data_IF_559065739565
#
_entry.id   IF_559065739565
#
_cell.length_a   1.000
_cell.length_b   1.000
_cell.length_c   1.000
_cell.angle_alpha   90.00
_cell.angle_beta   90.00
_cell.angle_gamma   90.00
#
_symmetry.space_group_name_H-M   'P 1'
#
loop_
_entity.id
_entity.type
_entity.pdbx_description
1 polymer ?
#
# COMPACT_ATOMS: atom_id res chain seq x y z
N UNK A 1 -25.99 2.29 12.49
CA UNK A 1 -24.96 2.84 12.96
C UNK A 1 -22.85 1.83 12.31
N UNK A 2 -24.14 0.42 11.89
CA UNK A 2 -22.80 -0.09 11.44
C UNK A 2 -22.39 -0.26 9.92
N UNK A 3 -23.15 0.88 8.97
CA UNK A 3 -22.61 0.81 7.97
C UNK A 3 -21.35 1.73 7.53
N UNK A 4 -21.81 2.64 8.55
CA UNK A 4 -20.49 3.99 8.34
C UNK A 4 -19.33 3.32 8.93
N UNK A 5 -19.08 2.64 9.62
CA UNK A 5 -18.17 2.05 9.95
C UNK A 5 -17.34 0.90 9.36
N UNK A 6 -18.27 0.09 8.84
CA UNK A 6 -18.21 -0.79 7.33
C UNK A 6 -17.55 -0.35 6.36
N UNK A 7 -18.17 0.98 5.97
CA UNK A 7 -18.07 1.46 4.62
C UNK A 7 -16.44 2.30 4.80
N UNK A 8 -15.69 2.72 6.15
CA UNK A 8 -14.53 3.17 6.58
C UNK A 8 -13.44 1.99 6.33
N UNK A 9 -13.73 0.78 7.08
CA UNK A 9 -12.97 -0.34 7.29
C UNK A 9 -12.93 -0.97 5.74
N UNK A 10 -13.96 -0.93 4.94
CA UNK A 10 -13.26 -1.20 3.56
C UNK A 10 -12.97 -0.15 2.79
N UNK A 11 -12.41 1.11 3.00
CA UNK A 11 -12.18 2.33 2.37
C UNK A 11 -10.55 2.13 3.43
N UNK A 12 -10.43 1.43 4.61
CA UNK A 12 -9.37 1.44 4.49
C UNK A 12 -8.53 0.04 4.34
N UNK A 13 -9.10 -1.05 3.52
CA UNK A 13 -8.82 -2.10 2.96
C UNK A 13 -8.16 -1.85 1.63
N UNK A 14 -9.25 -0.60 0.78
CA UNK A 14 -8.63 -0.38 -0.50
C UNK A 14 -7.20 0.04 -0.49
N UNK A 15 -6.78 1.00 0.53
CA UNK A 15 -5.70 1.90 0.48
C UNK A 15 -4.32 0.07 0.64
N UNK A 16 -4.62 -0.96 1.08
CA UNK A 16 -3.39 -2.10 0.90
C UNK A 16 -4.15 -3.04 -0.74
N UNK A 17 -5.07 -2.63 -1.49
CA UNK A 17 -5.54 -3.64 -2.16
C UNK A 17 -4.23 -3.60 -3.24
N UNK A 18 -3.44 -2.71 -3.39
CA UNK A 18 -2.36 -2.34 -4.14
C UNK A 18 -0.81 -3.43 -3.85
N UNK A 19 -1.12 -3.92 -2.67
CA UNK A 19 -0.20 -4.50 -1.77
C UNK A 19 0.03 -5.92 -2.25
N UNK A 20 0.98 -5.59 -2.84
CA UNK A 20 1.60 -7.52 -3.76
C UNK A 20 3.01 -7.77 -4.09
N UNK A 21 3.28 -6.60 -4.98
CA UNK A 21 4.81 -6.86 -5.93
C UNK A 21 5.96 -6.83 -5.22
N UNK A 22 6.88 -6.15 -4.58
CA UNK A 22 7.59 -6.28 -3.87
C UNK A 22 7.59 -7.10 -2.32
N UNK A 23 7.05 -7.31 -1.81
CA UNK A 23 6.81 -8.02 -0.68
C UNK A 23 6.88 -9.42 -0.45
N UNK A 24 6.20 -10.24 -1.73
CA UNK A 24 5.80 -11.33 -1.71
C UNK A 24 7.02 -12.28 -0.80
N UNK A 25 7.94 -12.19 -1.33
CA UNK A 25 8.58 -13.19 -0.34
C UNK A 25 8.37 -13.04 1.42
N UNK A 26 8.48 -11.88 2.13
CA UNK A 26 7.99 -11.48 3.48
C UNK A 26 6.78 -12.40 3.82
N UNK A 27 5.88 -12.07 2.98
CA UNK A 27 4.87 -12.32 3.35
C UNK A 27 4.56 -13.92 3.38
N UNK A 28 5.36 -14.34 2.38
CA UNK A 28 5.32 -16.03 2.23
C UNK A 28 5.92 -16.56 3.30
N UNK A 29 7.10 -15.98 4.11
CA UNK A 29 7.86 -16.22 4.89
C UNK A 29 7.34 -16.55 6.51
N UNK A 30 5.98 -15.61 6.36
CA UNK A 30 5.34 -14.96 7.50
C UNK A 30 4.15 -16.69 7.31
N UNK A 31 3.11 -16.87 6.54
CA UNK A 31 2.66 -17.40 6.35
C UNK A 31 3.10 -19.30 6.28
N UNK A 32 4.61 -19.43 5.74
CA UNK A 32 5.29 -20.08 6.70
C UNK A 32 4.96 -20.35 7.62
N UNK A 33 6.06 -19.80 8.29
CA UNK A 33 5.61 -19.60 9.94
C UNK A 33 4.73 -19.77 10.88
N UNK A 34 3.57 -19.37 10.34
CA UNK A 34 2.05 -19.16 10.98
C UNK A 34 1.80 -20.81 10.63
N UNK A 35 1.74 -21.31 9.43
CA UNK A 35 1.87 -23.35 9.79
C UNK A 35 2.32 -23.88 10.45
N UNK A 36 3.69 -23.66 10.57
CA UNK A 36 4.98 -24.65 11.37
C UNK A 36 4.58 -24.12 12.44
N UNK A 37 4.75 -22.84 13.13
CA UNK A 37 4.33 -23.02 14.78
C UNK A 37 2.89 -23.42 15.18
N UNK A 38 1.97 -23.14 14.19
CA UNK A 38 0.30 -23.38 14.96
C UNK A 38 0.34 -24.91 14.05
N UNK A 39 1.43 -25.48 13.58
CA UNK A 39 1.06 -27.29 12.78
C UNK A 39 -0.11 -27.55 12.39
N UNK A 40 -0.35 -26.63 11.26
CA UNK A 40 -1.50 -26.77 10.17
C UNK A 40 -0.77 -26.54 9.00
N UNK A 41 -1.91 -27.26 8.13
CA UNK A 41 -1.31 -27.34 6.50
C UNK A 41 -1.56 -26.20 5.97
N UNK A 42 -2.77 -25.43 6.63
CA UNK A 42 -3.73 -24.11 5.91
C UNK A 42 -2.85 -23.10 6.14
N UNK A 43 -2.39 -22.40 5.70
CA UNK A 43 -1.94 -20.11 6.72
C UNK A 43 -2.65 -19.68 5.51
N UNK A 44 -2.84 -18.39 6.02
CA UNK A 44 -3.42 -17.24 4.67
C UNK A 44 -2.61 -16.37 5.28
N UNK A 45 -2.45 -15.31 4.62
CA UNK A 45 -2.72 -13.72 4.49
C UNK A 45 -4.00 -12.87 3.61
N UNK A 46 -4.84 -12.50 4.01
CA UNK A 46 -6.00 -11.86 3.29
C UNK A 46 -6.80 -10.23 4.13
N UNK A 47 -6.61 -9.85 3.01
CA UNK A 47 -7.54 -8.73 3.20
C UNK A 47 -9.19 -8.94 2.58
N UNK A 48 -9.50 -7.82 3.91
CA UNK A 48 -11.48 -8.53 3.76
C UNK A 48 -11.68 -6.94 3.10
N UNK A 49 -12.26 -7.36 1.58
CA UNK A 49 -12.76 -6.19 0.94
C UNK A 49 -14.76 -6.42 0.99
N UNK A 50 -14.73 -5.50 0.34
CA UNK A 50 -16.57 -5.56 0.42
C UNK A 50 -17.45 -7.21 0.33
N UNK A 51 -17.07 -7.58 -0.78
CA UNK A 51 -17.54 -9.09 -0.81
C UNK A 51 -16.70 -9.68 -1.11
N UNK A 52 -15.38 -10.09 -1.35
CA UNK A 52 -14.32 -10.67 -1.49
C UNK A 52 -13.34 -10.87 -0.14
N UNK A 53 -12.89 -11.70 0.23
CA UNK A 53 -11.38 -12.06 0.66
C UNK A 53 -10.55 -12.02 -0.38
N UNK A 54 -9.60 -11.51 -0.78
CA UNK A 54 -8.24 -11.36 -1.34
C UNK A 54 -7.27 -12.11 -0.80
N UNK A 55 -6.34 -13.45 -0.71
CA UNK A 55 -5.51 -13.68 -0.62
C UNK A 55 -4.50 -13.28 -1.17
N UNK A 56 -3.50 -12.93 -0.22
CA UNK A 56 -1.89 -12.30 -0.32
C UNK A 56 -0.60 -13.11 -0.20
N UNK A 57 -1.22 -13.93 0.93
CA UNK A 57 -0.04 -14.90 0.68
C UNK A 57 -0.53 -16.31 1.15
N UNK A 58 -0.30 -17.49 0.96
CA UNK A 58 -0.89 -18.83 1.04
C UNK A 58 -0.06 -19.74 1.14
N UNK A 59 -0.37 -20.76 1.83
CA UNK A 59 0.24 -22.25 2.13
C UNK A 59 -0.90 -23.47 2.10
N UNK A 60 -0.69 -24.43 0.99
CA UNK A 60 -1.53 -25.15 1.58
C UNK A 60 -3.39 -25.28 0.89
N UNK A 61 -3.37 -24.08 -0.40
CA UNK A 61 -4.57 -23.95 -0.97
C UNK A 61 -4.15 -23.25 -2.40
N UNK A 62 -4.93 -23.36 -3.31
CA UNK A 62 -4.78 -22.66 -4.26
C UNK A 62 -5.62 -21.69 -4.70
N UNK A 63 -6.55 -21.46 -3.76
CA UNK A 63 -7.88 -20.23 -3.68
C UNK A 63 -6.78 -19.26 -3.78
N UNK A 64 -7.44 -18.02 -4.36
CA UNK A 64 -7.11 -16.43 -4.34
C UNK A 64 -8.05 -15.33 -4.59
N UNK A 65 -8.98 -16.08 -4.64
CA UNK A 65 -9.87 -15.07 -3.83
C UNK A 65 -11.05 -16.03 -3.10
N UNK A 66 -12.04 -15.57 -2.13
CA UNK A 66 -12.77 -16.12 -1.95
C UNK A 66 -13.92 -15.19 -1.07
N UNK A 67 -15.51 -15.90 -1.54
CA UNK A 67 -16.50 -14.87 -1.01
C UNK A 67 -16.60 -14.42 0.22
N UNK A 68 -16.30 -13.34 0.45
CA UNK A 68 -16.90 -13.03 2.47
C UNK A 68 -18.01 -13.96 2.88
N UNK A 69 -19.26 -13.84 2.21
CA UNK A 69 -19.95 -14.80 2.99
C UNK A 69 -20.03 -16.44 3.27
N UNK A 70 -19.03 -16.81 2.97
CA UNK A 70 -18.68 -18.05 3.18
C UNK A 70 -17.03 -18.18 4.00
N UNK A 71 -16.85 -16.95 4.35
CA UNK A 71 -15.52 -17.23 4.99
C UNK A 71 -15.70 -16.70 6.27
N UNK A 72 -14.48 -17.43 7.51
CA UNK A 72 -14.56 -17.47 8.90
C UNK A 72 -13.58 -15.92 8.92
N UNK A 73 -13.00 -15.59 8.38
CA UNK A 73 -12.68 -14.44 8.16
C UNK A 73 -13.61 -13.06 8.36
N UNK A 74 -14.43 -13.31 7.80
CA UNK A 74 -15.92 -12.16 8.29
C UNK A 74 -16.00 -11.99 9.69
N UNK A 75 -16.16 -13.15 10.26
CA UNK A 75 -16.69 -12.96 11.46
C UNK A 75 -15.02 -12.43 12.32
N UNK A 76 -14.22 -12.94 12.23
CA UNK A 76 -12.80 -12.75 12.53
C UNK A 76 -12.50 -10.99 12.51
N UNK A 77 -12.80 -10.44 12.00
CA UNK A 77 -12.68 -8.70 11.30
C UNK A 77 -13.57 -7.77 12.18
N UNK A 78 -14.75 -8.64 12.63
CA UNK A 78 -16.12 -8.04 13.65
C UNK A 78 -15.10 -8.22 14.80
N UNK A 79 -14.13 -9.12 15.36
CA UNK A 79 -13.94 -9.05 16.63
C UNK A 79 -12.67 -8.35 16.80
N UNK A 80 -11.99 -8.35 17.90
CA UNK A 80 -10.85 -7.38 17.90
C UNK A 80 -9.81 -8.02 18.40
N UNK A 81 -10.30 -9.36 19.36
CA UNK A 81 -9.19 -10.39 19.64
C UNK A 81 -9.34 -11.53 18.92
N UNK A 82 -7.83 -12.65 19.26
CA UNK A 82 -7.67 -14.15 18.30
C UNK A 82 -9.11 -14.56 18.43
N UNK A 83 -9.64 -15.03 17.31
CA UNK A 83 -10.43 -15.81 16.57
C UNK A 83 -9.89 -17.57 16.71
N UNK A 84 -10.86 -18.27 17.45
CA UNK A 84 -10.39 -19.97 17.68
C UNK A 84 -11.17 -20.31 17.49
N UNK A 85 -11.71 -21.18 16.48
CA UNK A 85 -12.62 -22.47 16.44
C UNK A 85 -12.09 -23.42 16.07
N UNK A 86 -12.54 -24.30 17.66
CA UNK A 86 -11.51 -25.89 17.52
C UNK A 86 -12.12 -26.96 16.74
N UNK A 87 -13.46 -26.89 16.43
CA UNK A 87 -14.10 -27.52 15.59
C UNK A 87 -15.31 -27.10 15.42
N UNK A 88 -15.24 -26.47 14.05
CA UNK A 88 -15.72 -25.90 12.98
C UNK A 88 -17.22 -26.79 12.58
N UNK A 89 -17.83 -28.16 12.69
CA UNK A 89 -18.87 -29.01 12.76
C UNK A 89 -19.49 -29.03 14.40
N UNK A 90 -19.10 -28.28 15.22
CA UNK A 90 -19.68 -27.80 16.17
C UNK A 90 -20.18 -26.48 16.55
N UNK A 91 -19.34 -25.28 15.34
CA UNK A 91 -19.52 -23.74 15.99
C UNK A 91 -21.08 -23.91 15.20
N UNK A 92 -21.96 -23.43 16.15
CA UNK A 92 -23.59 -23.06 15.30
C UNK A 92 -22.97 -22.22 13.97
N UNK A 93 -22.07 -21.21 14.09
CA UNK A 93 -21.73 -20.04 12.93
C UNK A 93 -21.23 -20.57 11.56
N UNK A 94 -20.46 -21.88 12.16
CA UNK A 94 -19.67 -22.33 10.77
C UNK A 94 -20.41 -24.44 9.98
N UNK A 95 -20.72 -24.68 11.18
CA UNK A 95 -21.26 -25.78 10.70
C UNK A 95 -22.23 -26.52 9.30
N UNK A 96 -22.62 -25.68 9.03
CA UNK A 96 -23.46 -25.62 7.90
C UNK A 96 -22.38 -24.89 6.66
N UNK A 97 -21.35 -24.52 7.08
CA UNK A 97 -20.42 -23.57 5.43
C UNK A 97 -19.91 -24.76 4.79
N UNK A 98 -20.31 -24.46 3.24
CA UNK A 98 -19.60 -25.38 2.60
C UNK A 98 -18.49 -26.04 2.43
N UNK A 99 -17.24 -25.11 2.85
CA UNK A 99 -16.13 -25.47 3.39
C UNK A 99 -15.69 -26.59 4.19
N UNK A 100 -16.65 -26.78 5.34
CA UNK A 100 -17.38 -27.63 6.46
C UNK A 100 -18.27 -28.52 6.27
N UNK A 101 -18.77 -28.70 5.45
CA UNK A 101 -19.56 -29.60 4.69
C UNK A 101 -19.05 -30.30 3.97
N UNK A 102 -18.15 -29.93 2.50
CA UNK A 102 -17.92 -30.40 1.56
C UNK A 102 -16.74 -30.48 1.61
N UNK A 103 -15.54 -30.80 0.68
CA UNK A 103 -14.55 -30.61 0.26
C UNK A 103 -14.05 -29.12 0.63
N UNK A 104 -12.95 -28.89 1.10
CA UNK A 104 -11.95 -29.80 1.97
C UNK A 104 -12.34 -30.16 3.32
N UNK A 105 -13.26 -30.21 3.71
CA UNK A 105 -13.81 -30.60 5.57
C UNK A 105 -13.07 -29.59 6.18
N UNK A 106 -13.14 -28.31 6.04
CA UNK A 106 -12.75 -27.67 7.24
C UNK A 106 -12.93 -27.64 8.77
N UNK A 107 -12.12 -28.57 9.48
CA UNK A 107 -12.48 -28.35 11.24
C UNK A 107 -11.93 -27.29 12.09
N UNK A 108 -10.48 -27.08 11.92
CA UNK A 108 -9.67 -25.95 12.59
C UNK A 108 -9.93 -24.69 12.31
N UNK A 109 -9.94 -23.78 12.70
CA UNK A 109 -9.70 -22.36 12.47
C UNK A 109 -9.04 -21.52 13.37
N UNK A 110 -7.92 -20.78 13.21
CA UNK A 110 -7.29 -20.12 14.17
C UNK A 110 -7.08 -18.03 13.19
N UNK A 111 -7.49 -17.14 13.90
CA UNK A 111 -7.09 -16.14 12.95
C UNK A 111 -6.63 -14.87 13.64
N UNK A 112 -5.69 -14.32 13.88
CA UNK A 112 -5.66 -12.86 13.92
C UNK A 112 -5.81 -11.25 13.18
N UNK A 113 -5.88 -10.95 13.41
CA UNK A 113 -6.71 -9.60 12.59
C UNK A 113 -4.93 -8.67 11.97
N UNK A 114 -5.71 -8.05 10.87
CA UNK A 114 -4.26 -7.20 10.63
C UNK A 114 -5.44 -5.74 10.71
N UNK A 115 -4.32 -5.09 11.66
CA UNK A 115 -4.93 -3.56 11.93
C UNK A 115 -4.25 -2.61 11.15
N UNK A 116 -4.85 -2.15 10.41
CA UNK A 116 -4.24 -0.71 9.76
C UNK A 116 -3.88 0.56 10.68
N UNK A 117 -3.31 1.52 10.64
CA UNK A 117 -3.10 2.22 11.31
C UNK A 117 -3.76 3.09 11.91
N UNK A 118 -5.25 3.50 11.45
CA UNK A 118 -6.28 3.90 11.72
C UNK A 118 -6.91 3.36 12.54
N UNK A 119 -6.62 1.88 12.87
CA UNK A 119 -8.06 0.94 13.96
C UNK A 119 -8.15 0.44 13.20
N UNK A 120 -8.54 -0.23 12.05
CA UNK A 120 -9.43 -0.66 11.27
C UNK A 120 -8.53 -2.29 10.95
N UNK A 121 -10.03 -3.42 11.36
CA UNK A 121 -9.79 -4.84 10.82
C UNK A 121 -9.66 -4.69 9.34
N UNK A 122 -8.41 -4.67 8.66
CA UNK A 122 -8.51 -4.72 7.42
C UNK A 122 -8.27 -6.31 6.35
N UNK A 123 -7.69 -7.09 7.49
CA UNK A 123 -7.11 -7.98 7.02
C UNK A 123 -7.62 -9.58 8.13
N UNK A 124 -6.75 -10.66 7.73
CA UNK A 124 -6.49 -11.80 8.83
C UNK A 124 -5.13 -12.63 8.26
N UNK A 125 -4.62 -12.49 9.23
CA UNK A 125 -3.40 -13.91 9.02
C UNK A 125 -4.35 -14.93 10.01
N UNK A 126 -4.49 -15.99 9.00
CA UNK A 126 -4.87 -17.10 9.94
C UNK A 126 -4.38 -19.04 9.39
N UNK A 127 -4.87 -19.57 10.18
CA UNK A 127 -4.44 -20.95 9.72
C UNK A 127 -5.61 -22.08 9.90
N UNK A 128 -5.66 -22.74 8.83
CA UNK A 128 -7.42 -24.19 8.56
C UNK A 128 -6.09 -25.34 8.92
N UNK A 129 -6.92 -26.03 9.65
CA UNK A 129 -7.02 -27.80 9.19
C UNK A 129 -8.03 -28.43 8.98
N UNK A 130 -8.23 -29.84 8.37
CA UNK A 130 -9.23 -30.59 8.49
C UNK A 130 -9.40 -31.76 10.04
N UNK A 131 -8.75 -31.33 10.49
CA UNK A 131 -8.91 -32.04 11.55
C UNK A 131 -8.94 -30.93 13.39
N UNK A 132 -10.21 -31.49 13.71
CA UNK A 132 -10.12 -30.40 15.39
C UNK A 132 -8.65 -30.41 15.78
N UNK A 133 -8.76 -29.43 16.74
CA UNK A 133 -7.61 -28.71 17.08
C UNK A 133 -7.47 -27.82 17.99
N UNK A 134 -6.51 -27.83 19.28
CA UNK A 134 -6.39 -26.91 20.22
C UNK A 134 -5.09 -26.06 19.79
N UNK A 135 -5.24 -25.05 19.96
CA UNK A 135 -3.58 -24.20 20.04
C UNK A 135 -3.35 -23.90 21.70
N UNK A 136 -1.87 -23.87 21.85
CA UNK A 136 -1.72 -23.32 22.97
C UNK A 136 -1.66 -22.09 22.61
N UNK A 137 -1.48 -21.48 24.91
CA UNK A 137 -1.48 -20.05 24.17
C UNK A 137 0.02 -19.29 23.63
N UNK A 138 1.24 -20.42 24.23
CA UNK A 138 1.97 -19.34 23.19
C UNK A 138 2.06 -19.76 21.08
N UNK A 139 1.61 -20.19 21.36
CA UNK A 139 0.74 -20.28 19.68
C UNK A 139 0.16 -19.52 19.08
N UNK A 140 -0.88 -19.17 20.10
CA UNK A 140 -1.68 -17.77 19.85
C UNK A 140 -1.15 -16.71 19.98
N UNK A 141 -0.24 -16.04 20.93
CA UNK A 141 0.67 -15.23 20.94
C UNK A 141 1.67 -14.88 20.07
N UNK A 142 2.02 -16.07 19.04
CA UNK A 142 3.40 -15.81 18.27
C UNK A 142 2.32 -15.21 17.18
N UNK A 143 0.76 -16.38 16.57
CA UNK A 143 -0.19 -16.01 15.64
C UNK A 143 -0.23 -14.50 15.62
N UNK A 144 -0.65 -14.21 16.90
CA UNK A 144 -0.88 -12.23 17.12
C UNK A 144 0.55 -11.23 16.46
N UNK A 145 1.61 -12.38 16.95
CA UNK A 145 2.89 -11.56 16.62
C UNK A 145 3.13 -11.51 15.15
N UNK A 146 2.69 -12.46 14.35
CA UNK A 146 3.31 -12.24 13.19
C UNK A 146 2.36 -11.59 12.37
N UNK A 147 1.21 -11.32 12.66
CA UNK A 147 -0.10 -10.58 12.16
C UNK A 147 0.25 -9.09 12.02
N UNK A 148 0.78 -9.05 13.53
CA UNK A 148 1.22 -7.64 13.77
C UNK A 148 2.59 -7.41 12.67
N UNK A 149 3.38 -8.24 12.52
CA UNK A 149 4.63 -7.99 11.49
C UNK A 149 3.84 -7.41 9.98
N UNK A 150 2.98 -8.31 9.62
CA UNK A 150 2.01 -8.34 8.71
C UNK A 150 1.42 -6.76 8.74
N UNK A 151 0.83 -6.11 9.53
CA UNK A 151 0.24 -4.98 9.82
C UNK A 151 1.40 -4.12 9.66
N UNK A 152 2.47 -4.19 10.33
CA UNK A 152 3.71 -3.28 9.55
C UNK A 152 4.73 -3.31 8.00
N UNK A 153 4.73 -4.56 7.88
CA UNK A 153 5.09 -4.62 6.37
C UNK A 153 3.94 -3.10 5.75
N UNK A 154 2.65 -3.69 5.55
CA UNK A 154 1.24 -2.88 4.81
C UNK A 154 1.30 -1.31 5.25
N UNK A 155 2.03 -1.35 6.68
CA UNK A 155 2.09 0.24 6.80
C UNK A 155 3.11 0.95 5.92
N UNK A 156 4.32 -0.02 6.06
CA UNK A 156 5.77 0.36 5.84
C UNK A 156 5.55 0.61 3.91
N UNK A 157 5.25 0.07 3.35
CA UNK A 157 4.41 -0.45 2.27
C UNK A 157 3.64 0.87 1.68
N UNK A 158 2.58 0.96 2.23
CA UNK A 158 1.72 2.33 2.24
C UNK A 158 2.85 3.84 2.12
N UNK A 159 3.72 3.76 3.08
CA UNK A 159 4.57 5.32 3.83
C UNK A 159 5.21 5.26 2.20
N UNK A 160 5.90 4.33 1.82
CA UNK A 160 6.85 4.41 0.39
C UNK A 160 6.50 4.60 -1.10
N UNK A 161 5.13 4.12 -0.75
CA UNK A 161 3.94 4.59 -2.05
C UNK A 161 3.88 6.07 -2.09
N UNK A 162 3.27 6.46 -0.66
CA UNK A 162 3.24 8.09 -0.63
C UNK A 162 3.94 8.71 -0.62
N UNK A 163 5.89 7.95 0.12
CA UNK A 163 6.74 9.06 -0.34
C UNK A 163 7.14 9.37 -1.89
N UNK A 164 6.73 7.92 -2.82
CA UNK A 164 7.31 8.07 -3.82
C UNK A 164 6.31 9.23 -4.32
N UNK A 165 5.36 9.09 -4.33
CA UNK A 165 3.88 10.10 -5.09
C UNK A 165 4.44 11.26 -4.88
N UNK A 166 4.64 11.83 -3.65
CA UNK A 166 5.49 12.79 -3.10
C UNK A 166 6.45 13.63 -3.90
N UNK A 167 7.42 12.49 -4.15
CA UNK A 167 8.94 12.72 -5.01
C UNK A 167 8.36 12.69 -6.55
N UNK A 168 7.75 12.13 -7.01
CA UNK A 168 7.65 12.29 -8.76
C UNK A 168 6.74 13.65 -8.62
N UNK A 169 5.69 14.14 -7.18
CA UNK A 169 4.91 15.79 -8.06
C UNK A 169 6.20 16.66 -8.07
N UNK A 170 7.13 16.65 -6.65
CA UNK A 170 8.13 17.32 -7.00
C UNK A 170 8.98 17.47 -7.92
N UNK A 171 9.45 16.27 -8.60
CA UNK A 171 9.92 16.36 -9.71
C UNK A 171 9.40 17.02 -10.93
N UNK A 172 8.10 16.43 -10.97
CA UNK A 172 7.19 17.48 -12.21
C UNK A 172 7.32 18.86 -12.04
N UNK A 173 7.25 19.56 -10.97
CA UNK A 173 7.00 20.94 -10.77
C UNK A 173 8.42 21.30 -10.86
N UNK A 174 9.72 20.45 -10.86
CA UNK A 174 11.07 21.13 -10.95
C UNK A 174 11.59 20.77 -12.26
N UNK A 175 10.86 19.92 -13.28
CA UNK A 175 10.60 19.63 -14.34
C UNK A 175 9.90 21.07 -15.49
N UNK A 176 8.85 21.97 -14.93
CA UNK A 176 8.11 22.59 -15.51
C UNK A 176 9.11 24.51 -15.16
N UNK A 177 9.64 24.42 -13.74
CA UNK A 177 10.57 25.08 -13.17
C UNK A 177 11.81 24.97 -14.39
N UNK A 178 12.14 24.15 -14.78
CA UNK A 178 13.23 23.92 -15.41
C UNK A 178 13.01 24.11 -17.19
N UNK A 179 12.47 23.97 -17.31
CA UNK A 179 11.46 24.64 -19.19
C UNK A 179 11.47 26.23 -18.96
N UNK A 180 11.12 26.97 -17.99
CA UNK A 180 10.63 28.24 -17.92
C UNK A 180 12.00 29.06 -17.71
N UNK A 181 13.07 28.27 -16.91
CA UNK A 181 14.32 28.79 -17.40
C UNK A 181 15.18 28.65 -18.53
N UNK A 182 14.81 27.57 -19.23
CA UNK A 182 15.35 27.11 -20.80
C UNK A 182 15.20 27.84 -21.84
N UNK A 183 13.83 28.88 -21.76
CA UNK A 183 13.54 29.58 -22.68
C UNK A 183 14.28 31.06 -23.16
N UNK A 184 14.26 31.80 -21.95
CA UNK A 184 15.28 33.21 -21.72
C UNK A 184 16.67 32.36 -22.37
N UNK A 185 17.19 31.08 -21.69
CA UNK A 185 19.13 30.77 -21.91
C UNK A 185 18.74 30.40 -23.52
N UNK A 186 17.62 29.55 -23.99
CA UNK A 186 18.13 29.37 -25.43
C UNK A 186 18.17 30.74 -26.27
N UNK A 187 16.80 31.83 -25.62
CA UNK A 187 17.34 33.19 -26.64
C UNK A 187 18.69 33.76 -26.42
N UNK A 188 18.96 33.74 -25.58
CA UNK A 188 20.37 34.42 -25.02
C UNK A 188 21.16 34.04 -25.97
N UNK A 189 21.28 32.24 -26.05
CA UNK A 189 22.64 31.94 -26.72
C UNK A 189 22.19 31.66 -28.33
N UNK A 190 20.65 32.10 -28.83
CA UNK A 190 20.53 32.59 -30.19
C UNK A 190 21.00 33.73 -30.30
N UNK A 191 20.73 34.87 -29.28
CA UNK A 191 21.45 36.16 -30.39
C UNK A 191 23.06 36.48 -29.82
N UNK A 192 23.37 35.82 -28.97
CA UNK A 192 24.70 35.71 -28.73
C UNK A 192 25.71 34.98 -30.20
N UNK A 193 25.40 34.14 -30.60
CA UNK A 193 25.44 32.79 -31.95
C UNK A 193 25.37 34.00 -32.85
N UNK A 194 23.97 34.99 -33.30
CA UNK A 194 23.85 35.84 -34.32
C UNK A 194 25.03 36.96 -34.32
N UNK A 195 25.08 37.23 -33.08
CA UNK A 195 26.18 38.54 -33.00
C UNK A 195 27.85 38.33 -33.21
N UNK A 196 28.16 36.52 -32.85
CA UNK A 196 29.29 36.28 -33.04
C UNK A 196 29.36 35.75 -34.92
N UNK A 197 28.40 35.46 -35.68
CA UNK A 197 28.52 35.24 -37.26
C UNK A 197 28.59 37.01 -37.91
N UNK A 198 27.98 37.97 -37.48
CA UNK A 198 28.17 39.34 -37.57
C UNK A 198 28.95 40.16 -36.81
N UNK A 199 30.10 39.86 -36.39
CA UNK A 199 30.46 40.92 -35.57
C UNK A 199 30.89 42.19 -36.10
N UNK A 200 30.41 42.51 -36.94
CA UNK A 200 30.99 44.24 -37.83
C UNK A 200 29.38 44.90 -37.87
N UNK A 201 28.43 44.34 -37.52
CA UNK A 201 26.97 44.98 -37.78
C UNK A 201 26.84 45.20 -36.00
N UNK A 202 26.71 46.50 -35.61
CA UNK A 202 26.06 47.23 -34.67
C UNK A 202 24.26 46.77 -35.29
N UNK A 203 23.54 45.89 -34.41
CA UNK A 203 22.50 45.89 -34.29
C UNK A 203 21.49 45.82 -33.48
N UNK A 204 21.12 47.00 -32.58
CA UNK A 204 20.60 48.05 -31.88
C UNK A 204 19.40 46.49 -31.11
N UNK A 205 18.73 46.16 -32.15
CA UNK A 205 17.86 45.11 -32.05
C UNK A 205 18.11 43.49 -31.41
N UNK A 206 19.64 43.25 -31.56
CA UNK A 206 20.36 42.22 -31.01
C UNK A 206 20.01 42.73 -29.33
N UNK A 207 20.72 43.61 -28.73
CA UNK A 207 21.30 44.03 -27.53
C UNK A 207 19.98 44.23 -26.99
N UNK A 208 18.31 44.77 -27.12
CA UNK A 208 17.45 44.85 -27.03
C UNK A 208 16.66 43.45 -26.71
N UNK A 209 16.98 42.20 -27.72
CA UNK A 209 16.59 41.00 -27.22
C UNK A 209 17.18 40.39 -26.22
N UNK A 210 18.61 40.65 -26.46
CA UNK A 210 19.23 40.12 -25.08
C UNK A 210 18.85 40.51 -23.82
N UNK A 211 18.82 41.84 -23.70
CA UNK A 211 18.60 42.74 -22.37
C UNK A 211 16.99 41.79 -22.08
N UNK A 212 16.20 42.21 -22.56
CA UNK A 212 14.98 41.35 -22.66
C UNK A 212 15.11 40.14 -22.04
N UNK A 213 15.76 38.93 -22.46
CA UNK A 213 15.93 37.56 -22.50
C UNK A 213 16.35 37.19 -20.79
N UNK A 214 17.60 38.32 -20.46
CA UNK A 214 18.16 38.62 -19.47
C UNK A 214 17.08 38.89 -18.15
N UNK A 215 16.52 40.14 -18.74
CA UNK A 215 15.45 40.45 -17.74
C UNK A 215 14.58 39.51 -16.94
N UNK A 216 14.11 38.75 -18.37
CA UNK A 216 12.87 37.80 -17.94
C UNK A 216 13.63 36.31 -17.26
N UNK A 217 15.06 35.79 -17.27
CA UNK A 217 15.60 35.21 -16.55
C UNK A 217 15.68 35.70 -15.37
N UNK A 218 16.03 36.61 -15.04
CA UNK A 218 16.41 37.13 -13.74
C UNK A 218 15.33 37.00 -12.61
N UNK A 219 13.93 37.90 -13.39
CA UNK A 219 12.62 37.81 -12.85
C UNK A 219 11.87 36.66 -12.49
N UNK A 220 12.37 35.30 -13.23
CA UNK A 220 12.12 34.03 -13.06
C UNK A 220 13.00 33.42 -12.20
N UNK A 221 14.65 33.60 -11.75
CA UNK A 221 14.87 33.36 -10.46
C UNK A 221 14.64 33.90 -9.35
N UNK A 222 13.77 35.38 -9.35
CA UNK A 222 13.76 35.62 -8.49
C UNK A 222 12.49 35.66 -7.44
N UNK A 223 11.75 34.76 -8.88
CA UNK A 223 10.28 34.02 -8.14
C UNK A 223 10.70 32.82 -7.57
N UNK A 224 11.25 32.37 -8.45
CA UNK A 224 11.32 31.02 -7.50
C UNK A 224 12.34 30.93 -6.26
N UNK A 225 13.62 32.05 -5.91
CA UNK A 225 14.09 32.08 -4.83
C UNK A 225 12.66 32.31 -3.33
N UNK A 226 12.03 33.53 -4.01
CA UNK A 226 11.08 34.38 -2.99
C UNK A 226 10.06 33.01 -2.42
N UNK A 227 9.86 31.56 -3.05
CA UNK A 227 8.88 31.06 -3.09
C UNK A 227 9.05 29.77 -2.32
N UNK A 228 11.24 29.54 -1.99
CA UNK A 228 11.48 28.59 -1.08
C UNK A 228 11.62 29.46 -0.16
N UNK A 229 11.82 31.08 0.50
CA UNK A 229 11.87 31.59 1.61
C UNK A 229 11.11 31.65 2.74
N UNK A 230 9.45 31.53 2.02
CA UNK A 230 8.38 31.38 2.55
C UNK A 230 7.99 30.46 3.11
N UNK A 231 8.40 29.12 3.18
CA UNK A 231 8.13 28.01 4.25
C UNK A 231 9.22 28.56 5.51
N UNK A 232 8.20 28.01 7.22
CA UNK A 232 8.60 28.64 8.20
C UNK A 232 9.46 27.15 8.14
N UNK A 233 10.79 26.95 8.80
CA UNK A 233 11.46 25.48 9.33
C UNK A 233 10.89 25.02 10.31
#
# INVERSE_FOLDING_TARGET
MDDVIENNRVSAVQRYLNFNLERQKDLQDIVMLASVICNSPIALISLMDFDIQLIKAKIGTEATVMPRSTSFCTHAVEMDEIMVVKDATKDERFATAPVVTNDPHIRFYASANLKSYDGYNVGTLCVYDTKPKDLTQQQLECLAALANQVSHIMELDRSLNQLKKQNSVLREVARIESHELRQPVASIMGVTMLMKENPCTHHPEYLELLDKSVNQLDERIRMIVSHVNDYPE
#
